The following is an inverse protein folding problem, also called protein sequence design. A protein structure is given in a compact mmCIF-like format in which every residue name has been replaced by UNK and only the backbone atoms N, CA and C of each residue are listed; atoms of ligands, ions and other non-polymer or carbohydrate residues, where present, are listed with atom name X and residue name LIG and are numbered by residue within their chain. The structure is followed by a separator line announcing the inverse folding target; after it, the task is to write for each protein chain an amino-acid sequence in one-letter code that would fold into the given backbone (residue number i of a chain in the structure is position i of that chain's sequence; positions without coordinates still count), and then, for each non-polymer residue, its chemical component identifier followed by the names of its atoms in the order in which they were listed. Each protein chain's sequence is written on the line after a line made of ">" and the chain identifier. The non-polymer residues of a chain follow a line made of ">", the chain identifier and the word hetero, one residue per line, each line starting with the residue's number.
data_IF_041258612490
#
_entry.id   IF_041258612490
#
_cell.length_a   1.000
_cell.length_b   1.000
_cell.length_c   1.000
_cell.angle_alpha   90.00
_cell.angle_beta   90.00
_cell.angle_gamma   90.00
#
_symmetry.space_group_name_H-M   'P 1'
#
loop_
_entity.id
_entity.type
_entity.pdbx_description
1 polymer ?
#
# COMPACT_ATOMS: atom_id res chain seq x y z
N UNK A 1 8.40 2.49 18.86
CA UNK A 1 8.24 2.05 17.83
C UNK A 1 6.91 3.15 17.45
N UNK A 2 7.09 3.23 16.20
CA UNK A 2 6.26 3.66 15.07
C UNK A 2 4.53 2.80 15.32
N UNK A 3 3.36 2.98 15.17
CA UNK A 3 2.06 2.38 15.66
C UNK A 3 2.01 1.49 13.76
N UNK A 4 2.13 2.25 12.78
CA UNK A 4 2.56 1.19 11.94
C UNK A 4 3.54 0.11 12.36
N UNK A 5 4.51 -0.06 12.50
CA UNK A 5 5.23 -0.81 12.54
C UNK A 5 4.61 -2.19 13.13
N UNK A 6 4.01 -2.03 14.35
CA UNK A 6 3.48 -3.36 14.97
C UNK A 6 2.63 -3.70 14.38
N UNK A 7 1.50 -3.15 13.47
CA UNK A 7 0.77 -3.34 12.98
C UNK A 7 1.54 -4.04 11.63
N UNK A 8 2.04 -3.81 10.94
CA UNK A 8 2.84 -4.52 9.66
C UNK A 8 3.42 -5.79 10.47
N UNK A 9 4.17 -5.74 11.53
CA UNK A 9 4.99 -6.76 11.91
C UNK A 9 3.88 -8.13 12.36
N UNK A 10 2.77 -7.71 12.88
CA UNK A 10 1.95 -8.89 13.57
C UNK A 10 1.15 -9.49 12.05
N UNK A 11 0.70 -8.03 11.42
CA UNK A 11 0.14 -8.97 9.66
C UNK A 11 1.00 -9.45 9.11
N UNK A 12 2.38 -8.99 8.95
CA UNK A 12 3.26 -10.32 8.00
C UNK A 12 4.02 -11.14 8.71
N UNK A 13 3.89 -11.70 10.29
CA UNK A 13 3.99 -12.32 10.87
C UNK A 13 2.76 -13.80 10.33
N UNK A 14 1.67 -13.19 11.16
CA UNK A 14 0.47 -14.40 10.64
C UNK A 14 0.25 -14.15 8.60
N UNK A 15 1.07 -13.71 8.15
CA UNK A 15 0.74 -14.23 6.57
C UNK A 15 2.06 -14.89 6.05
N UNK A 16 3.09 -14.54 6.59
CA UNK A 16 4.66 -15.40 5.87
C UNK A 16 5.07 -16.60 7.13
N UNK A 17 4.84 -16.16 8.67
CA UNK A 17 5.01 -17.36 9.51
C UNK A 17 6.53 -16.68 10.21
N UNK A 18 6.95 -15.21 9.72
CA UNK A 18 8.34 -15.16 9.88
C UNK A 18 8.49 -14.44 11.40
N UNK A 19 9.29 -14.47 12.31
CA UNK A 19 9.61 -14.27 13.31
C UNK A 19 9.44 -12.72 13.52
N UNK A 20 9.17 -12.14 15.02
CA UNK A 20 9.04 -10.87 14.47
C UNK A 20 10.86 -10.07 14.62
N UNK A 21 11.66 -10.74 15.11
CA UNK A 21 12.69 -10.36 15.10
C UNK A 21 13.52 -10.18 13.49
N UNK A 22 12.90 -11.02 12.78
CA UNK A 22 13.83 -11.24 11.35
C UNK A 22 12.71 -9.86 10.65
N UNK A 23 11.77 -9.71 11.01
CA UNK A 23 10.92 -8.97 10.71
C UNK A 23 10.96 -7.30 10.75
N UNK A 24 11.89 -7.24 11.90
CA UNK A 24 12.13 -5.25 12.89
C UNK A 24 13.53 -5.52 11.45
N UNK A 25 14.47 -6.59 11.46
CA UNK A 25 16.09 -7.37 10.68
C UNK A 25 15.29 -6.41 9.05
N UNK A 26 14.26 -6.92 8.61
CA UNK A 26 14.12 -6.76 7.15
C UNK A 26 13.18 -4.97 7.62
N UNK A 27 12.70 -4.52 8.00
CA UNK A 27 12.07 -3.28 8.33
C UNK A 27 13.59 -2.25 8.15
N UNK A 28 14.75 -2.56 8.97
CA UNK A 28 15.77 -2.29 9.24
C UNK A 28 17.15 -1.91 7.83
N UNK A 29 16.91 -2.72 7.40
CA UNK A 29 17.67 -3.28 5.56
C UNK A 29 16.95 -2.47 4.57
N UNK A 30 14.91 -2.32 4.74
CA UNK A 30 14.54 -1.92 3.74
C UNK A 30 14.50 -0.31 4.03
N UNK A 31 14.53 0.43 5.29
CA UNK A 31 14.90 1.28 5.26
C UNK A 31 15.92 2.29 4.93
N UNK A 32 17.28 1.14 4.97
CA UNK A 32 18.60 1.32 4.70
C UNK A 32 19.10 1.49 3.08
N UNK A 33 18.02 0.93 2.50
CA UNK A 33 17.89 0.87 1.25
C UNK A 33 18.89 -0.32 0.72
N UNK A 34 19.34 -0.87 1.37
CA UNK A 34 20.49 -1.63 1.12
C UNK A 34 20.48 -3.01 0.87
N UNK A 35 20.90 -3.30 -0.72
CA UNK A 35 19.93 -4.36 -1.91
C UNK A 35 21.19 -5.70 -1.36
N UNK A 36 22.63 -5.79 -1.25
CA UNK A 36 22.89 -6.69 -0.63
C UNK A 36 22.36 -7.80 0.69
N UNK A 37 22.19 -6.78 1.41
CA UNK A 37 21.67 -6.92 3.10
C UNK A 37 20.21 -7.56 2.47
N UNK A 38 19.62 -7.24 1.96
CA UNK A 38 18.51 -7.24 1.61
C UNK A 38 18.34 -8.79 0.89
N UNK A 39 18.72 -8.94 -0.09
CA UNK A 39 19.36 -10.41 -0.64
C UNK A 39 20.04 -11.29 0.59
N UNK A 40 20.62 -11.58 1.28
CA UNK A 40 21.18 -11.75 2.34
C UNK A 40 19.95 -12.58 3.52
N UNK A 41 19.03 -11.60 3.62
CA UNK A 41 18.26 -11.23 4.65
C UNK A 41 17.06 -12.34 3.75
N UNK A 42 16.46 -12.29 2.70
CA UNK A 42 15.79 -12.91 1.73
C UNK A 42 16.61 -14.64 1.81
N UNK A 43 18.00 -14.87 1.40
CA UNK A 43 18.28 -16.28 1.50
C UNK A 43 18.37 -16.94 2.67
N UNK A 44 18.64 -15.98 3.98
CA UNK A 44 18.61 -16.43 5.27
C UNK A 44 17.44 -17.14 5.91
N UNK A 45 16.19 -16.27 5.20
CA UNK A 45 14.46 -16.63 5.82
C UNK A 45 14.14 -17.77 4.62
N UNK A 46 14.33 -17.84 3.47
CA UNK A 46 14.16 -19.02 2.74
C UNK A 46 12.55 -18.56 2.43
N UNK A 47 12.56 -17.30 1.92
CA UNK A 47 11.21 -16.40 1.08
C UNK A 47 10.93 -16.02 -0.16
N UNK A 48 10.60 -16.99 -0.66
CA UNK A 48 10.01 -16.48 -2.01
C UNK A 48 10.14 -15.76 -2.74
N UNK A 49 10.44 -15.40 -3.95
CA UNK A 49 10.68 -14.38 -4.93
C UNK A 49 8.89 -13.42 -4.62
N UNK A 50 7.75 -14.29 -4.66
CA UNK A 50 6.70 -13.79 -4.61
C UNK A 50 6.09 -13.45 -3.25
N UNK A 51 6.80 -13.82 -2.17
CA UNK A 51 6.68 -13.65 -0.59
C UNK A 51 7.38 -12.47 -0.38
N UNK A 52 8.56 -11.99 -1.45
CA UNK A 52 9.24 -10.93 -0.85
C UNK A 52 8.25 -9.65 -1.54
N UNK A 53 8.15 -9.82 -3.06
CA UNK A 53 7.31 -8.98 -3.42
C UNK A 53 6.02 -8.41 -2.55
N UNK A 54 4.94 -9.70 -2.37
CA UNK A 54 4.44 -9.18 -0.94
C UNK A 54 4.12 -8.63 0.32
N UNK A 55 5.75 -9.00 0.87
CA UNK A 55 6.35 -8.51 2.21
C UNK A 55 6.68 -7.07 2.09
N UNK A 56 7.21 -6.60 0.65
CA UNK A 56 8.26 -5.22 0.62
C UNK A 56 6.81 -4.74 0.06
N UNK A 57 5.59 -4.83 -0.53
CA UNK A 57 4.67 -4.00 -1.32
C UNK A 57 3.75 -3.93 0.54
N UNK A 58 3.77 -4.74 1.39
CA UNK A 58 2.90 -4.38 2.72
C UNK A 58 3.87 -3.39 3.51
N UNK A 59 5.23 -3.36 3.35
CA UNK A 59 6.15 -2.65 4.32
C UNK A 59 5.24 -1.28 3.41
N UNK A 60 5.65 -1.04 2.29
CA UNK A 60 5.48 0.41 1.64
C UNK A 60 4.14 0.97 1.86
N UNK A 61 3.24 0.34 2.27
CA UNK A 61 1.77 0.42 2.02
C UNK A 61 1.58 0.81 3.82
N UNK A 62 2.16 0.01 4.68
CA UNK A 62 1.83 0.18 6.08
C UNK A 62 3.19 2.02 6.39
N UNK A 63 4.01 1.89 5.81
CA UNK A 63 4.96 3.05 5.97
C UNK A 63 4.42 4.24 4.97
N UNK A 64 3.79 4.11 4.19
CA UNK A 64 3.32 5.10 3.45
C UNK A 64 1.82 5.89 3.98
N UNK A 65 1.18 4.53 4.49
CA UNK A 65 -0.18 5.29 5.37
C UNK A 65 -0.35 5.98 6.30
N UNK A 66 0.96 5.43 7.42
CA UNK A 66 1.41 6.85 8.54
C UNK A 66 1.85 8.38 7.96
N UNK A 67 3.19 8.14 7.31
CA UNK A 67 3.17 9.34 6.39
C UNK A 67 2.15 10.43 6.09
N UNK A 68 1.38 9.18 4.88
CA UNK A 68 -0.12 10.21 4.51
C UNK A 68 -1.10 11.03 5.97
N UNK A 69 -1.19 10.32 6.57
CA UNK A 69 -2.12 10.13 8.04
C UNK A 69 -0.97 11.51 8.61
N UNK A 70 0.53 11.32 8.71
CA UNK A 70 0.90 12.43 9.80
C UNK A 70 0.96 13.77 8.69
N UNK A 71 0.58 13.81 7.64
CA UNK A 71 0.73 14.90 6.82
C UNK A 71 -0.84 14.86 6.59
N UNK A 72 -1.77 14.55 6.66
CA UNK A 72 -3.23 14.76 6.86
C UNK A 72 -3.88 15.74 7.79
N UNK A 73 -3.10 15.00 9.27
CA UNK A 73 -3.27 15.15 10.53
C UNK A 73 -2.77 16.43 11.04
N UNK A 74 -1.47 17.34 10.46
CA UNK A 74 -0.95 18.48 10.12
C UNK A 74 -1.90 19.71 9.51
N UNK A 75 -2.82 18.82 8.74
CA UNK A 75 -3.88 19.62 7.70
C UNK A 75 -5.03 19.66 8.21
N UNK A 76 -5.91 20.90 8.81
CA UNK A 76 -7.37 20.62 9.13
C UNK A 76 -8.19 20.67 8.28
N UNK A 77 -8.06 19.76 7.19
CA UNK A 77 -8.49 19.55 6.21
C UNK A 77 -10.29 19.31 6.50
N UNK A 78 -11.08 20.36 5.82
CA UNK A 78 -12.13 19.71 5.69
C UNK A 78 -12.23 18.87 4.61
N UNK A 79 -13.64 17.21 4.95
CA UNK A 79 -13.96 16.65 4.61
C UNK A 79 -13.97 17.02 2.92
N UNK A 80 -14.69 17.97 2.43
CA UNK A 80 -14.06 18.72 0.61
C UNK A 80 -12.78 18.89 0.06
N UNK A 81 -11.61 18.91 1.03
CA UNK A 81 -10.50 19.63 1.13
C UNK A 81 -9.51 18.49 0.82
N UNK A 82 -10.31 17.42 1.86
CA UNK A 82 -9.30 16.25 1.91
C UNK A 82 -9.59 15.24 0.56
N UNK A 83 -11.23 15.38 -0.32
CA UNK A 83 -11.61 14.48 -1.23
C UNK A 83 -10.69 15.25 -2.56
N UNK A 84 -10.42 16.68 -2.42
CA UNK A 84 -10.18 16.78 -3.80
C UNK A 84 -8.50 17.13 -3.58
N UNK A 85 -7.72 17.02 -2.27
CA UNK A 85 -6.31 16.77 -2.89
C UNK A 85 -6.14 14.69 -2.74
N UNK A 86 -6.49 14.02 -2.37
CA UNK A 86 -6.99 12.51 -2.65
C UNK A 86 -7.15 12.65 -4.26
N UNK A 87 -8.12 13.30 -4.57
CA UNK A 87 -8.42 12.63 -6.16
C UNK A 87 -7.06 13.39 -7.04
N UNK A 88 -6.67 14.89 -6.39
CA UNK A 88 -5.48 15.14 -7.09
C UNK A 88 -3.82 14.76 -6.97
N UNK A 89 -3.67 13.69 -6.00
CA UNK A 89 -2.69 12.68 -6.00
C UNK A 89 -3.09 11.72 -6.85
N UNK A 90 -4.54 10.87 -6.66
CA UNK A 90 -4.77 9.91 -7.62
C UNK A 90 -4.55 10.25 -9.31
N UNK A 91 -5.02 11.69 -9.67
CA UNK A 91 -5.02 11.76 -11.19
C UNK A 91 -3.17 12.11 -11.30
N UNK A 92 -2.18 12.78 -10.71
CA UNK A 92 -1.18 12.44 -11.27
C UNK A 92 -0.72 11.17 -11.02
N UNK A 93 -0.81 10.30 -10.19
CA UNK A 93 -0.75 9.03 -10.18
C UNK A 93 -0.71 8.61 -11.51
N UNK A 94 -2.11 8.62 -12.19
CA UNK A 94 -2.57 8.19 -13.08
C UNK A 94 -2.11 8.45 -14.68
N UNK A 95 -1.57 9.86 -14.16
CA UNK A 95 -0.90 10.55 -15.48
C UNK A 95 0.45 9.92 -15.71
N UNK A 96 0.93 10.00 -14.20
CA UNK A 96 2.49 9.84 -14.64
C UNK A 96 2.81 8.10 -15.02
N UNK A 97 1.48 7.55 -15.15
CA UNK A 97 1.65 5.84 -15.88
C UNK A 97 1.49 5.87 -17.09
N UNK A 98 2.16 5.35 -17.66
CA UNK A 98 1.58 4.71 -19.26
C UNK A 98 1.15 3.95 -19.78
N UNK A 99 0.62 4.76 -21.05
CA UNK A 99 -0.84 4.72 -21.31
C UNK A 99 -1.16 3.24 -21.63
N UNK A 100 -0.51 2.27 -22.00
CA UNK A 100 -1.12 1.34 -22.33
C UNK A 100 -1.60 0.43 -21.14
N UNK A 101 -1.04 0.63 -20.23
CA UNK A 101 -1.76 -0.24 -18.40
C UNK A 101 -3.04 0.92 -17.64
N UNK A 102 -2.76 2.30 -18.04
CA UNK A 102 -3.76 3.07 -17.38
C UNK A 102 -5.07 3.03 -16.99
N UNK A 103 -6.31 2.14 -17.65
CA UNK A 103 -7.17 1.60 -17.84
C UNK A 103 -7.38 0.30 -16.59
N UNK A 104 -6.57 -0.65 -16.63
CA UNK A 104 -6.83 -1.53 -16.11
C UNK A 104 -6.37 -1.51 -14.68
N UNK A 105 -4.83 -0.75 -14.10
CA UNK A 105 -4.67 -0.32 -12.98
C UNK A 105 -5.51 0.77 -12.42
N UNK A 106 -6.55 1.97 -12.84
CA UNK A 106 -7.50 2.70 -12.57
C UNK A 106 -8.85 1.74 -12.44
N UNK A 107 -9.09 0.84 -12.79
CA UNK A 107 -9.90 -0.50 -12.22
C UNK A 107 -9.48 -0.64 -11.62
N UNK A 108 -8.19 -1.37 -11.10
CA UNK A 108 -8.12 -2.02 -9.99
C UNK A 108 -8.54 -1.35 -8.67
N UNK A 109 -7.80 -0.29 -9.07
CA UNK A 109 -7.73 1.14 -7.70
C UNK A 109 -9.45 1.56 -7.69
N UNK A 110 -10.15 1.49 -8.20
CA UNK A 110 -11.56 2.23 -8.36
C UNK A 110 -12.22 0.38 -7.59
N UNK A 111 -11.83 -0.59 -8.07
CA UNK A 111 -12.62 -1.84 -7.48
C UNK A 111 -11.80 -2.57 -6.07
N UNK A 112 -10.46 -1.91 -5.70
CA UNK A 112 -9.93 -2.07 -4.51
C UNK A 112 -10.80 -0.95 -3.35
N UNK A 113 -11.12 0.70 -3.80
CA UNK A 113 -11.63 1.37 -2.87
C UNK A 113 -13.24 1.12 -2.87
N UNK A 114 -13.94 0.32 -3.64
CA UNK A 114 -15.19 -0.43 -3.67
C UNK A 114 -15.38 -1.18 -2.68
N UNK A 115 -14.45 -1.91 -2.17
CA UNK A 115 -14.34 -2.93 -0.98
C UNK A 115 -14.37 -2.32 -0.10
N UNK A 116 -13.50 -1.18 0.45
CA UNK A 116 -13.87 -0.34 1.46
C UNK A 116 -15.24 0.48 1.55
N UNK A 117 -16.29 0.38 1.12
CA UNK A 117 -17.04 0.46 1.20
C UNK A 117 -18.32 -0.06 1.87
N UNK A 118 -19.41 0.41 2.87
CA UNK A 118 -20.35 -0.42 3.30
C UNK A 118 -21.29 -0.17 2.60
N UNK A 119 -21.91 0.75 2.01
CA UNK A 119 -22.82 1.27 1.35
C UNK A 119 -22.77 0.15 0.08
N UNK A 120 -23.37 -0.77 -0.05
CA UNK A 120 -23.79 -1.85 -1.61
C UNK A 120 -24.40 -0.99 -2.68
N UNK A 121 -25.54 0.21 -2.35
CA UNK A 121 -25.28 0.65 -3.72
C UNK A 121 -24.35 1.56 -3.98
N UNK A 122 -23.33 2.51 -3.19
CA UNK A 122 -22.17 3.38 -3.72
C UNK A 122 -20.80 2.09 -4.44
N UNK A 123 -20.59 1.22 -3.35
CA UNK A 123 -19.96 0.16 -4.08
C UNK A 123 -20.31 -0.46 -5.26
N UNK A 124 -21.40 -0.75 -5.99
CA UNK A 124 -21.72 -1.29 -6.91
C UNK A 124 -21.64 -0.01 -8.44
N UNK A 125 -21.63 1.34 -7.74
CA UNK A 125 -21.82 1.74 -8.87
C UNK A 125 -20.23 2.65 -8.98
N UNK A 126 -19.37 2.43 -8.23
CA UNK A 126 -18.00 2.33 -8.49
C UNK A 126 -17.59 1.39 -9.14
N UNK A 127 -17.78 -0.04 -8.93
CA UNK A 127 -17.43 -1.16 -9.28
C UNK A 127 -18.19 -0.75 -11.21
N UNK A 128 -19.53 -0.23 -11.29
CA UNK A 128 -19.85 -0.16 -13.10
C UNK A 128 -18.92 0.79 -13.40
N UNK A 129 -18.66 2.13 -12.83
CA UNK A 129 -17.41 2.76 -13.24
C UNK A 129 -16.18 2.03 -13.49
N UNK A 130 -15.65 1.30 -12.43
CA UNK A 130 -14.31 0.55 -12.96
C UNK A 130 -14.15 -0.53 -13.97
N UNK A 131 -15.45 -1.08 -14.46
CA UNK A 131 -15.72 -1.96 -15.85
C UNK A 131 -15.43 -1.22 -16.70
N UNK A 132 -15.94 0.09 -17.17
CA UNK A 132 -15.57 0.90 -18.18
C UNK A 132 -14.34 1.25 -18.76
N UNK A 133 -13.06 1.38 -17.72
CA UNK A 133 -11.50 1.32 -17.91
C UNK A 133 -11.16 -0.14 -18.18
N UNK A 134 -11.58 -1.22 -18.07
CA UNK A 134 -11.40 -2.71 -18.59
C UNK A 134 -11.69 -3.23 -20.16
#
# INVERSE_FOLDING_TARGET
>A
MAEWSSRFIRDANRLFGLPEGELKDFMEVMAKGDAERLEEWTRRNNVEEGDFLVLSAMYILYKTEERVSGILEGLELKADEAIALAGSLMAQLVNGMEAENRGAIMAQILLTAALQIDDKEIREKIAEIARNFI
#
